data_IF_217046627328
#
_entry.id   IF_217046627328
#
_cell.length_a   1.000
_cell.length_b   1.000
_cell.length_c   1.000
_cell.angle_alpha   90.00
_cell.angle_beta   90.00
_cell.angle_gamma   90.00
#
_symmetry.space_group_name_H-M   'P 1'
#
loop_
_entity.id
_entity.type
_entity.pdbx_description
1 polymer ?
#
# COMPACT_ATOMS: atom_id res chain seq x y z
N UNK A 1 19.50 -28.13 3.24
CA UNK A 1 19.48 -27.31 4.54
C UNK A 1 18.28 -26.63 4.42
N UNK A 2 16.84 -27.35 5.00
CA UNK A 2 15.83 -26.96 5.51
C UNK A 2 15.59 -25.44 5.54
N UNK A 3 14.96 -24.72 5.08
CA UNK A 3 14.73 -23.43 5.11
C UNK A 3 13.58 -23.14 6.24
N UNK A 4 13.51 -22.37 7.24
CA UNK A 4 12.39 -21.99 8.21
C UNK A 4 12.31 -20.90 8.26
N UNK A 5 10.86 -20.11 8.08
CA UNK A 5 10.49 -18.80 7.86
C UNK A 5 9.56 -18.39 8.69
N UNK A 6 9.63 -17.38 9.33
CA UNK A 6 9.06 -16.85 10.66
C UNK A 6 8.23 -15.75 9.77
N UNK A 7 7.16 -15.08 10.15
CA UNK A 7 6.45 -14.10 9.67
C UNK A 7 5.97 -12.84 11.10
N UNK A 8 7.54 -12.02 11.11
CA UNK A 8 7.06 -11.10 12.14
C UNK A 8 5.57 -10.23 12.06
N UNK A 9 5.74 -9.40 10.98
CA UNK A 9 4.69 -8.80 10.41
C UNK A 9 4.13 -8.90 8.88
N UNK A 10 2.94 -7.76 8.65
CA UNK A 10 2.81 -7.84 7.39
C UNK A 10 2.50 -6.22 6.96
N UNK A 11 3.66 -6.13 5.67
CA UNK A 11 3.25 -5.00 4.91
C UNK A 11 2.02 -5.12 3.99
N UNK A 12 1.58 -3.55 3.88
CA UNK A 12 0.46 -3.38 2.91
C UNK A 12 0.44 -2.10 1.96
N UNK A 13 0.18 -1.87 1.33
CA UNK A 13 -0.44 -0.42 0.17
C UNK A 13 -2.06 -0.35 0.44
N UNK A 14 -2.25 0.57 0.44
CA UNK A 14 -3.53 1.68 0.50
C UNK A 14 -3.74 2.03 -0.47
N UNK A 15 -4.53 2.26 -1.62
CA UNK A 15 -4.84 3.22 -2.52
C UNK A 15 -5.48 4.61 -2.03
N UNK A 16 -4.60 5.60 -1.84
CA UNK A 16 -4.68 6.88 -1.30
C UNK A 16 -4.83 7.95 -2.60
N UNK A 17 -5.96 8.99 -2.24
CA UNK A 17 -6.48 10.02 -2.46
C UNK A 17 -6.32 11.21 -1.82
N UNK A 18 -6.53 12.63 -2.72
CA UNK A 18 -6.85 13.50 -1.56
C UNK A 18 -8.44 13.69 -1.42
N UNK A 19 -8.30 14.31 -0.09
CA UNK A 19 -9.70 13.99 0.81
C UNK A 19 -10.57 15.23 -0.53
N UNK A 20 -9.80 16.50 -1.18
CA UNK A 20 -10.91 17.00 -2.00
C UNK A 20 -11.05 16.44 -3.14
N UNK A 21 -10.48 15.39 -3.81
CA UNK A 21 -10.81 14.82 -5.00
C UNK A 21 -12.19 14.77 -4.88
N UNK A 22 -12.86 15.04 -6.47
CA UNK A 22 -14.52 14.53 -6.00
C UNK A 22 -14.77 13.15 -5.98
N UNK A 23 -14.22 12.38 -5.96
CA UNK A 23 -14.08 11.01 -6.23
C UNK A 23 -14.70 10.79 -5.12
N UNK A 24 -14.21 11.07 -3.90
CA UNK A 24 -13.96 10.92 -2.19
C UNK A 24 -15.67 11.10 -2.39
N UNK A 25 -16.34 11.59 -3.10
CA UNK A 25 -18.09 11.69 -2.60
C UNK A 25 -18.85 10.64 -3.42
N UNK A 26 -18.55 10.23 -4.41
CA UNK A 26 -18.69 9.45 -5.32
C UNK A 26 -18.48 7.66 -5.53
N UNK A 27 -17.08 7.71 -5.41
CA UNK A 27 -16.91 6.33 -5.04
C UNK A 27 -15.50 6.04 -3.91
N UNK A 28 -16.36 5.22 -2.94
CA UNK A 28 -15.12 4.80 -1.83
C UNK A 28 -14.44 3.67 -2.40
N UNK A 29 -14.51 2.65 -3.48
CA UNK A 29 -14.09 1.61 -3.96
C UNK A 29 -13.62 1.34 -5.61
N UNK A 30 -12.49 0.97 -5.42
CA UNK A 30 -12.21 0.73 -7.01
C UNK A 30 -11.32 -0.45 -7.39
N UNK A 31 -12.15 -1.19 -8.07
CA UNK A 31 -11.82 -2.77 -9.05
C UNK A 31 -9.97 -2.52 -9.08
N UNK A 32 -9.86 -3.67 -9.23
CA UNK A 32 -7.97 -4.04 -9.91
C UNK A 32 -8.26 -3.10 -11.45
N UNK A 33 -9.13 -3.18 -12.00
CA UNK A 33 -9.12 -2.87 -13.17
C UNK A 33 -9.26 -1.42 -13.47
N UNK A 34 -9.91 -0.76 -12.79
CA UNK A 34 -10.26 0.66 -12.71
C UNK A 34 -8.58 1.04 -12.18
N UNK A 35 -8.21 0.68 -11.04
CA UNK A 35 -6.87 0.94 -10.93
C UNK A 35 -6.07 0.52 -11.94
N UNK A 36 -5.92 -0.23 -12.65
CA UNK A 36 -4.84 -0.35 -13.56
C UNK A 36 -5.02 0.73 -14.71
N UNK A 37 -6.03 1.03 -15.04
CA UNK A 37 -6.29 1.86 -15.94
C UNK A 37 -6.37 3.50 -15.39
N UNK A 38 -6.30 3.83 -14.28
CA UNK A 38 -5.73 5.47 -13.63
C UNK A 38 -4.28 5.27 -13.71
N UNK A 39 -3.60 4.25 -12.89
CA UNK A 39 -2.43 3.65 -12.83
C UNK A 39 -1.76 3.67 -14.22
N UNK A 40 -2.12 3.52 -15.43
CA UNK A 40 -1.16 2.71 -16.98
C UNK A 40 -1.39 4.20 -17.16
N UNK A 41 -2.31 4.79 -17.16
CA UNK A 41 -2.91 6.21 -18.12
C UNK A 41 -3.71 5.77 -19.32
N UNK A 42 -4.78 5.24 -19.15
CA UNK A 42 -5.44 4.75 -19.92
C UNK A 42 -7.21 5.49 -19.63
N UNK A 43 -7.25 5.77 -18.70
CA UNK A 43 -7.89 6.95 -17.87
C UNK A 43 -6.77 7.99 -17.57
N UNK A 44 -7.19 8.85 -18.80
CA UNK A 44 -6.54 10.28 -18.37
C UNK A 44 -6.67 11.33 -17.49
N UNK A 45 -8.38 11.27 -17.54
CA UNK A 45 -8.99 12.38 -16.14
C UNK A 45 -9.76 11.17 -15.55
N UNK A 46 -10.04 11.78 -14.51
CA UNK A 46 -11.14 11.44 -13.26
C UNK A 46 -12.79 11.07 -14.30
N UNK A 47 -13.03 12.20 -14.98
CA UNK A 47 -14.38 11.71 -15.95
C UNK A 47 -13.98 10.46 -17.04
N UNK A 48 -12.85 9.88 -16.86
CA UNK A 48 -12.64 8.56 -17.82
C UNK A 48 -13.37 7.56 -16.90
N UNK A 49 -13.22 7.42 -15.63
CA UNK A 49 -13.15 6.52 -14.35
C UNK A 49 -15.07 6.62 -14.38
N UNK A 50 -15.56 7.80 -14.03
CA UNK A 50 -17.08 8.10 -14.02
C UNK A 50 -17.50 9.52 -14.57
N UNK A 51 -18.64 9.28 -15.76
CA UNK A 51 -18.89 10.83 -16.51
C UNK A 51 -19.58 11.97 -15.62
N UNK A 52 -19.70 11.53 -14.02
CA UNK A 52 -19.88 12.72 -13.34
C UNK A 52 -18.75 13.17 -12.48
N UNK A 53 -17.99 12.99 -12.66
CA UNK A 53 -16.39 13.18 -11.87
C UNK A 53 -16.23 14.47 -13.01
N UNK A 54 -15.01 15.28 -12.89
CA UNK A 54 -14.84 16.75 -13.68
C UNK A 54 -13.83 15.60 -14.73
N UNK A 55 -13.43 16.95 -15.73
CA UNK A 55 -13.04 16.42 -16.93
C UNK A 55 -11.43 17.17 -16.40
N UNK A 56 -10.45 16.24 -15.00
CA UNK A 56 -8.90 17.07 -14.84
C UNK A 56 -8.53 15.87 -14.60
N UNK A 57 -7.02 16.07 -14.78
CA UNK A 57 -6.21 15.22 -15.25
C UNK A 57 -5.88 14.33 -13.70
N UNK A 58 -5.97 13.17 -14.18
CA UNK A 58 -5.19 12.10 -13.52
C UNK A 58 -3.91 12.18 -13.15
N UNK A 59 -3.60 12.78 -11.54
CA UNK A 59 -2.22 12.99 -11.35
C UNK A 59 -1.61 11.71 -10.30
N UNK A 60 -1.19 10.68 -10.97
CA UNK A 60 -0.19 9.27 -10.39
C UNK A 60 1.03 9.69 -9.90
N UNK A 61 0.84 9.07 -8.49
CA UNK A 61 2.32 9.08 -8.01
C UNK A 61 2.79 8.08 -7.38
N UNK A 62 3.75 7.55 -7.41
CA UNK A 62 4.57 5.93 -7.20
C UNK A 62 6.00 6.27 -6.52
N UNK A 63 6.21 5.43 -5.58
CA UNK A 63 7.56 5.24 -5.44
C UNK A 63 8.40 4.93 -6.39
N UNK A 64 9.75 4.50 -5.97
CA UNK A 64 10.48 4.03 -7.16
C UNK A 64 10.69 3.03 -7.30
N UNK A 65 10.55 2.48 -8.67
CA UNK A 65 10.19 1.49 -9.58
C UNK A 65 10.68 0.46 -9.57
N UNK A 66 11.86 0.48 -8.59
CA UNK A 66 13.01 -0.66 -8.30
C UNK A 66 12.93 -1.00 -6.94
N UNK A 67 11.99 -0.07 -5.93
CA UNK A 67 11.36 -0.44 -4.48
C UNK A 67 10.45 -1.58 -4.37
N UNK A 68 10.75 -2.43 -2.81
CA UNK A 68 9.59 -2.91 -3.22
C UNK A 68 8.23 -2.15 -2.11
N UNK A 69 7.85 -1.33 -2.11
CA UNK A 69 7.06 -1.03 -2.48
C UNK A 69 5.99 -1.06 -3.72
N UNK A 70 6.74 -0.55 -4.99
CA UNK A 70 6.62 -0.48 -6.00
C UNK A 70 6.54 -2.46 -7.03
N UNK A 71 6.99 -3.16 -6.41
CA UNK A 71 7.23 -3.92 -6.33
C UNK A 71 5.95 -5.26 -6.07
N UNK A 72 5.33 -4.88 -4.76
CA UNK A 72 4.34 -5.40 -3.95
C UNK A 72 2.87 -4.53 -4.78
N UNK A 73 3.34 -3.29 -5.91
CA UNK A 73 1.73 -3.23 -6.19
C UNK A 73 1.90 -3.42 -7.67
N UNK A 74 3.27 -3.69 -8.17
CA UNK A 74 2.98 -4.19 -9.87
C UNK A 74 2.71 -5.94 -9.99
N UNK A 75 2.94 -6.65 -8.57
CA UNK A 75 2.38 -8.01 -8.54
C UNK A 75 1.42 -8.01 -8.23
N UNK A 76 0.74 -7.51 -7.27
CA UNK A 76 -0.77 -7.34 -7.09
C UNK A 76 -1.83 -6.93 -7.66
N UNK A 77 -1.61 -5.78 -8.44
CA UNK A 77 -2.66 -4.67 -9.26
C UNK A 77 -2.30 -5.11 -10.43
N UNK A 78 -0.98 -4.38 -11.07
CA UNK A 78 -0.85 -4.33 -12.64
C UNK A 78 -0.37 -5.25 -13.35
N UNK A 79 0.40 -6.80 -12.41
CA UNK A 79 0.55 -7.48 -13.32
C UNK A 79 1.53 -7.55 -14.78
N UNK A 80 1.34 -7.49 -15.70
CA UNK A 80 2.77 -7.02 -17.01
C UNK A 80 1.66 -6.06 -17.89
N UNK A 81 0.99 -5.04 -16.56
CA UNK A 81 0.63 -3.56 -17.15
C UNK A 81 1.43 -2.93 -16.54
N UNK A 82 2.49 -2.23 -17.02
CA UNK A 82 3.36 -0.74 -16.47
C UNK A 82 2.46 0.44 -16.08
N UNK A 83 2.85 0.95 -14.88
CA UNK A 83 2.86 2.24 -14.60
C UNK A 83 2.76 3.75 -15.67
N UNK A 84 2.32 4.19 -15.90
CA UNK A 84 2.62 5.61 -16.75
C UNK A 84 3.94 6.10 -16.61
N UNK A 85 4.81 6.52 -18.11
CA UNK A 85 5.66 6.87 -17.50
C UNK A 85 6.00 8.45 -16.87
N UNK A 86 5.18 9.19 -17.13
CA UNK A 86 4.91 10.62 -16.79
C UNK A 86 4.76 10.71 -15.23
N UNK A 87 4.49 8.93 -14.32
CA UNK A 87 4.27 9.13 -13.22
C UNK A 87 5.19 10.30 -11.77
N UNK A 88 4.70 10.76 -11.08
CA UNK A 88 5.63 11.37 -10.29
C UNK A 88 6.25 10.37 -9.29
N UNK A 89 7.54 10.12 -9.24
CA UNK A 89 7.97 9.35 -8.10
C UNK A 89 8.49 10.05 -7.20
N UNK A 90 8.20 9.70 -6.02
CA UNK A 90 8.36 10.15 -4.76
C UNK A 90 9.94 9.38 -4.21
N UNK A 91 10.80 9.78 -3.36
CA UNK A 91 11.74 9.07 -2.82
C UNK A 91 11.29 8.32 -1.44
N UNK A 92 10.52 8.72 -0.73
CA UNK A 92 9.89 7.91 0.46
C UNK A 92 8.55 8.13 0.12
N UNK A 93 7.90 7.64 1.36
CA UNK A 93 6.54 7.41 1.59
C UNK A 93 5.86 8.50 2.21
N UNK A 94 6.22 9.49 2.89
CA UNK A 94 6.47 10.49 3.28
C UNK A 94 5.64 11.22 2.29
N UNK A 95 6.94 11.74 1.55
CA UNK A 95 6.78 12.40 0.17
C UNK A 95 5.45 12.11 -0.41
N UNK A 96 5.29 10.29 -0.93
CA UNK A 96 4.03 10.10 -1.43
C UNK A 96 2.89 10.53 -0.98
N UNK A 97 2.90 10.83 0.10
CA UNK A 97 1.42 11.17 1.00
C UNK A 97 1.82 12.26 0.78
N UNK A 98 2.71 13.41 0.91
CA UNK A 98 2.84 14.22 0.79
C UNK A 98 2.73 15.43 -0.26
N UNK A 99 2.95 14.61 -1.75
CA UNK A 99 2.29 15.05 -3.11
C UNK A 99 0.73 14.91 -3.18
N UNK A 100 -0.05 13.72 -2.83
CA UNK A 100 -1.12 13.06 -2.52
C UNK A 100 -1.82 14.49 -2.01
N UNK A 101 -1.67 14.50 -0.63
CA UNK A 101 -1.91 16.32 -0.17
C UNK A 101 -1.86 17.43 -0.97
N UNK A 102 -1.04 18.03 -1.40
CA UNK A 102 -0.64 19.03 -2.27
C UNK A 102 -1.27 18.82 -3.49
N UNK A 103 -1.68 18.10 -3.84
CA UNK A 103 -2.68 17.85 -5.17
C UNK A 103 -3.97 17.29 -4.93
N UNK A 104 -5.16 18.33 -5.32
CA UNK A 104 -6.56 17.75 -5.22
C UNK A 104 -7.21 16.52 -6.45
N UNK A 105 -6.03 16.45 -7.53
CA UNK A 105 -6.43 15.34 -8.77
C UNK A 105 -5.64 13.84 -8.64
N UNK A 106 -4.61 13.97 -7.72
CA UNK A 106 -3.79 12.87 -7.36
C UNK A 106 -4.34 11.69 -6.35
N UNK A 107 -3.54 10.66 -7.36
CA UNK A 107 -3.88 8.88 -6.62
C UNK A 107 -2.37 8.57 -6.29
N UNK A 108 -2.16 8.24 -5.13
CA UNK A 108 -1.31 7.09 -4.90
C UNK A 108 -1.34 5.64 -4.77
N UNK A 109 0.06 5.28 -3.93
CA UNK A 109 -0.27 3.66 -3.10
C UNK A 109 0.53 4.00 -1.94
N UNK A 110 -0.13 4.57 -0.57
CA UNK A 110 0.55 4.96 0.30
C UNK A 110 0.42 3.64 1.25
N UNK A 111 1.80 3.19 1.95
CA UNK A 111 2.03 2.17 3.04
C UNK A 111 0.95 2.57 4.13
N UNK A 112 0.21 1.41 4.69
CA UNK A 112 -0.38 1.46 5.68
C UNK A 112 -0.56 2.26 6.91
N UNK A 113 0.83 1.93 7.61
CA UNK A 113 0.93 2.96 8.33
C UNK A 113 0.97 4.30 8.25
N UNK A 114 1.50 4.40 7.03
CA UNK A 114 1.36 6.01 6.76
C UNK A 114 0.58 6.86 6.38
N UNK A 115 -0.88 6.00 5.73
CA UNK A 115 -1.67 6.74 5.21
C UNK A 115 -2.51 7.10 6.86
N UNK A 116 -2.51 5.70 7.86
CA UNK A 116 -3.08 6.00 9.12
C UNK A 116 -2.57 7.13 9.89
N UNK A 117 -1.52 7.22 9.48
CA UNK A 117 -0.55 8.62 10.25
C UNK A 117 -0.88 9.95 10.16
N UNK A 118 -2.07 9.96 8.49
CA UNK A 118 -1.98 10.95 7.80
C UNK A 118 -3.82 10.73 7.64
N UNK A 119 -4.32 10.40 8.72
CA UNK A 119 -5.80 9.90 8.49
C UNK A 119 -6.56 11.69 8.68
N UNK A 120 -7.75 11.85 7.34
CA UNK A 120 -8.28 13.59 7.35
C UNK A 120 -7.01 13.65 6.38
N UNK A 121 -6.09 13.64 5.95
CA UNK A 121 -5.23 14.25 5.16
C UNK A 121 -5.29 13.62 3.64
N UNK A 122 -5.43 12.17 3.67
CA UNK A 122 -5.66 11.68 2.56
C UNK A 122 -6.70 10.52 3.18
N UNK A 123 -7.91 10.58 1.93
CA UNK A 123 -8.40 9.81 1.94
C UNK A 123 -7.93 7.62 1.57
N UNK A 124 -8.34 6.54 1.90
CA UNK A 124 -7.72 5.28 1.38
C UNK A 124 -8.74 5.08 0.46
N UNK A 125 -8.75 4.35 -0.37
CA UNK A 125 -10.20 3.69 -1.12
C UNK A 125 -10.02 2.02 -0.89
N UNK A 126 -11.17 1.40 -0.68
CA UNK A 126 -11.51 -0.10 -1.39
C UNK A 126 -11.06 -0.64 -2.20
N UNK A 127 -10.72 -1.83 -2.22
CA UNK A 127 -9.94 -2.18 -3.24
C UNK A 127 -10.96 -3.72 -3.45
N UNK A 128 -11.85 -3.86 -5.08
CA UNK A 128 -12.56 -4.53 -4.82
C UNK A 128 -13.60 -4.99 -3.95
N UNK A 129 -14.23 -4.28 -2.95
CA UNK A 129 -15.35 -4.26 -2.34
C UNK A 129 -14.61 -4.13 -0.43
N UNK A 130 -12.94 -4.72 -0.48
CA UNK A 130 -12.48 -4.73 0.93
C UNK A 130 -11.95 -4.03 1.22
N UNK A 131 -11.61 -3.27 2.62
CA UNK A 131 -11.63 -1.91 2.94
C UNK A 131 -9.92 -2.46 3.67
N UNK A 132 -9.05 -1.66 3.32
CA UNK A 132 -7.99 -1.67 3.66
C UNK A 132 -7.83 -1.78 5.92
N UNK A 133 -8.00 -2.80 6.55
CA UNK A 133 -7.92 -3.08 7.66
C UNK A 133 -7.14 -4.16 8.13
N UNK A 134 -6.43 -3.82 9.39
CA UNK A 134 -5.59 -4.87 9.93
C UNK A 134 -5.93 -6.25 9.86
N UNK A 135 -7.48 -6.66 10.16
CA UNK A 135 -8.29 -8.23 9.74
C UNK A 135 -8.09 -8.55 8.35
N UNK A 136 -8.61 -7.33 7.67
CA UNK A 136 -8.56 -7.74 6.20
C UNK A 136 -6.70 -8.03 5.21
N UNK A 137 -6.29 -7.35 6.30
CA UNK A 137 -4.46 -7.72 5.48
C UNK A 137 -4.13 -9.06 5.89
N UNK A 138 -4.77 -9.19 6.95
CA UNK A 138 -3.80 -10.33 7.96
C UNK A 138 -4.70 -11.79 7.26
N UNK A 139 -5.55 -11.46 7.27
CA UNK A 139 -6.36 -12.92 6.72
C UNK A 139 -6.53 -13.15 5.45
N UNK A 140 -5.40 -11.73 4.52
CA UNK A 140 -5.69 -12.02 3.53
C UNK A 140 -6.89 -11.47 2.15
N UNK A 141 -7.47 -11.06 2.61
CA UNK A 141 -8.73 -10.10 1.95
C UNK A 141 -8.84 -9.20 1.36
N UNK A 142 -7.61 -8.46 1.94
CA UNK A 142 -7.14 -6.87 1.08
C UNK A 142 -5.94 -7.86 0.58
N UNK A 143 -5.84 -7.50 -0.76
CA UNK A 143 -4.97 -8.20 -2.13
C UNK A 143 -3.70 -7.56 -2.03
N UNK A 144 -3.28 -6.20 -1.83
CA UNK A 144 -2.19 -5.00 -1.82
C UNK A 144 -1.42 -5.11 -0.47
N UNK A 145 -0.74 -6.44 -0.45
CA UNK A 145 -0.01 -6.80 0.95
C UNK A 145 0.62 -8.04 0.82
N UNK A 146 1.66 -8.35 1.48
CA UNK A 146 2.53 -9.24 1.58
C UNK A 146 3.06 -9.40 3.52
N UNK A 147 3.48 -10.81 3.66
CA UNK A 147 4.43 -11.02 4.67
C UNK A 147 5.63 -10.63 4.89
N UNK A 148 6.05 -10.19 5.72
CA UNK A 148 7.94 -9.47 5.78
C UNK A 148 8.38 -10.97 6.25
N UNK A 149 9.34 -11.66 5.77
CA UNK A 149 10.13 -13.12 6.57
C UNK A 149 11.15 -12.71 7.35
N UNK A 150 11.59 -13.50 8.16
CA UNK A 150 12.87 -13.83 8.76
C UNK A 150 13.10 -15.47 8.12
N UNK A 151 14.24 -15.16 7.35
CA UNK A 151 14.38 -16.74 7.15
C UNK A 151 15.44 -17.46 7.78
N UNK A 152 15.40 -18.43 8.26
CA UNK A 152 16.79 -19.44 8.97
C UNK A 152 17.28 -20.16 8.03
N UNK A 153 18.18 -21.09 8.29
CA UNK A 153 18.76 -22.21 8.22
C UNK A 153 18.73 -23.12 9.14
N UNK A 154 18.17 -24.26 8.72
CA UNK A 154 18.12 -25.04 9.98
C UNK A 154 17.42 -24.56 11.38
N UNK A 155 17.52 -25.23 12.60
CA UNK A 155 17.36 -25.30 13.62
C UNK A 155 17.91 -23.63 13.69
N UNK A 156 16.89 -22.75 14.39
CA UNK A 156 18.17 -21.34 15.51
C UNK A 156 18.70 -21.69 16.64
N UNK A 157 19.72 -21.52 16.13
CA UNK A 157 20.91 -21.31 17.71
C UNK A 157 20.20 -20.62 18.75
N UNK A 158 20.95 -20.65 20.00
CA UNK A 158 20.15 -20.09 21.03
C UNK A 158 20.25 -18.43 20.96
N UNK A 159 20.91 -18.06 20.39
CA UNK A 159 20.85 -16.53 20.15
C UNK A 159 19.68 -16.02 19.05
N UNK A 160 19.69 -16.56 18.02
CA UNK A 160 19.00 -16.68 16.97
C UNK A 160 16.95 -16.87 17.23
N UNK A 161 17.67 -17.67 17.96
CA UNK A 161 16.27 -18.00 19.05
C UNK A 161 15.51 -17.07 20.04
N UNK A 162 16.92 -16.09 20.49
CA UNK A 162 16.22 -15.55 21.81
C UNK A 162 15.58 -13.99 21.09
N UNK A 163 16.98 -13.42 20.00
CA UNK A 163 16.26 -12.57 18.88
C UNK A 163 14.56 -13.03 18.20
N UNK A 164 14.34 -14.15 17.84
CA UNK A 164 12.67 -14.12 17.43
C UNK A 164 11.94 -14.16 18.63
N UNK A 165 12.73 -14.57 19.87
CA UNK A 165 11.22 -14.47 20.46
C UNK A 165 11.26 -12.82 21.06
N UNK A 166 12.46 -12.02 20.96
CA UNK A 166 11.62 -10.33 21.33
C UNK A 166 11.03 -10.14 19.99
N UNK A 167 11.66 -10.53 18.87
CA UNK A 167 10.70 -10.02 17.32
C UNK A 167 9.46 -10.31 17.72
N UNK A 168 9.11 -11.42 17.89
CA UNK A 168 8.07 -11.98 17.91
C UNK A 168 6.75 -11.87 19.66
N UNK A 169 7.56 -11.10 20.71
CA UNK A 169 6.94 -10.95 21.64
C UNK A 169 6.35 -9.99 21.23
N UNK A 170 5.20 -9.18 23.08
CA UNK A 170 4.52 -7.94 22.83
C UNK A 170 5.79 -7.01 22.86
N UNK A 171 6.91 -6.87 22.76
CA UNK A 171 7.38 -5.28 23.35
C UNK A 171 8.03 -5.30 21.57
N UNK A 172 8.83 -6.44 20.78
CA UNK A 172 8.55 -6.51 19.33
C UNK A 172 7.72 -6.07 18.78
N UNK A 173 6.61 -6.61 18.52
CA UNK A 173 5.18 -6.33 17.56
C UNK A 173 4.84 -4.77 18.33
N UNK A 174 4.95 -4.38 19.29
CA UNK A 174 4.54 -3.01 19.80
C UNK A 174 5.48 -2.24 18.51
N UNK A 175 6.96 -2.59 18.56
CA UNK A 175 7.72 -2.21 17.87
C UNK A 175 6.89 -1.98 16.47
N UNK A 176 6.65 -3.10 16.03
CA UNK A 176 6.55 -3.22 14.25
C UNK A 176 5.38 -2.33 14.19
N UNK A 177 4.21 -2.15 15.40
CA UNK A 177 2.95 -1.20 15.25
C UNK A 177 3.73 0.26 15.20
N UNK A 178 4.20 0.56 16.12
CA UNK A 178 5.01 2.07 16.63
C UNK A 178 5.68 2.47 15.08
N UNK A 179 5.87 1.36 14.01
CA UNK A 179 7.04 2.01 12.78
C UNK A 179 5.61 1.86 11.60
N UNK A 180 4.79 1.76 12.19
CA UNK A 180 3.56 1.85 10.67
C UNK A 180 3.17 0.50 9.78
N UNK A 181 3.73 -0.66 10.48
CA UNK A 181 3.70 -2.18 10.17
C UNK A 181 2.44 -2.93 10.75
N UNK A 182 2.23 -3.95 10.18
CA UNK A 182 1.50 -4.19 10.83
C UNK A 182 1.51 -5.79 12.14
N UNK A 183 1.81 -5.72 13.28
CA UNK A 183 1.49 -6.70 13.94
C UNK A 183 0.68 -8.24 13.76
N UNK A 184 1.64 -9.07 14.35
CA UNK A 184 0.59 -10.64 13.77
C UNK A 184 0.25 -10.57 14.90
N UNK A 185 0.24 -10.20 16.35
CA UNK A 185 -0.82 -10.19 17.49
C UNK A 185 -1.51 -9.26 17.68
#
# INVERSE_FOLDING_TARGET
TERHGYDPTFDALTIAVNPENPVTKIIDDLSTEQIVSLFSGEYKTWKDLDASLPDEEVVVITRDINGGAHEVFQKNIMGDTEVKSDAIQASSMGELVQDIIDNPYAIGYASFGVANQNAGKVVTMKVNGVEPTKENIINGSYIIQRPLLLVGSGEPTAIQQAFLDVVLGDEGQKTVEDMGFIPMN
#
